data_IF_352036471904
#
_entry.id   IF_352036471904
#
_cell.length_a   1.000
_cell.length_b   1.000
_cell.length_c   1.000
_cell.angle_alpha   90.00
_cell.angle_beta   90.00
_cell.angle_gamma   90.00
#
_symmetry.space_group_name_H-M   'P 1'
#
loop_
_entity.id
_entity.type
_entity.pdbx_description
1 polymer ?
#
# COMPACT_ATOMS: atom_id res chain seq x y z
N UNK A 1 -34.62 11.53 4.18
CA UNK A 1 -33.32 11.97 5.14
C UNK A 1 -32.61 11.33 5.76
N UNK A 2 -31.47 11.42 6.13
CA UNK A 2 -30.24 12.23 5.90
C UNK A 2 -29.44 11.41 7.03
N UNK A 3 -28.39 10.72 6.70
CA UNK A 3 -27.02 10.47 7.62
C UNK A 3 -26.43 9.62 6.54
N UNK A 4 -25.61 10.59 5.28
CA UNK A 4 -24.73 9.88 4.11
C UNK A 4 -23.60 10.47 4.36
N UNK A 5 -23.30 11.18 6.12
CA UNK A 5 -21.90 12.01 5.76
C UNK A 5 -20.93 11.02 7.28
N UNK A 6 -21.46 9.80 7.57
CA UNK A 6 -20.29 9.13 8.20
C UNK A 6 -19.33 8.52 7.22
N UNK A 7 -18.01 8.62 7.26
CA UNK A 7 -17.10 8.88 6.71
C UNK A 7 -16.85 7.32 6.72
N UNK A 8 -16.73 7.13 5.33
CA UNK A 8 -16.91 5.79 5.25
C UNK A 8 -15.30 5.07 5.84
N UNK A 9 -14.80 4.53 6.76
CA UNK A 9 -13.57 4.24 6.77
C UNK A 9 -12.90 3.68 5.93
N UNK A 10 -11.61 4.58 5.70
CA UNK A 10 -10.60 3.95 4.36
C UNK A 10 -9.95 3.08 4.59
N UNK A 11 -9.67 2.14 6.03
CA UNK A 11 -9.32 1.28 6.10
C UNK A 11 -9.89 0.68 7.20
N UNK A 12 -9.79 -0.77 7.35
CA UNK A 12 -9.75 -1.48 8.26
C UNK A 12 -8.91 -2.00 9.20
N UNK A 13 -9.34 -2.48 10.52
CA UNK A 13 -8.20 -3.22 11.85
C UNK A 13 -8.01 -4.49 11.36
N UNK A 14 -9.23 -5.40 10.55
CA UNK A 14 -8.94 -6.63 10.28
C UNK A 14 -8.90 -6.45 8.21
N UNK A 15 -7.37 -7.47 7.89
CA UNK A 15 -7.59 -8.37 6.61
C UNK A 15 -9.23 -8.26 5.92
N UNK A 16 -9.29 -7.87 4.76
CA UNK A 16 -10.64 -8.00 4.24
C UNK A 16 -10.64 -9.39 3.24
N UNK A 17 -12.15 -9.96 3.84
CA UNK A 17 -12.34 -11.20 3.15
C UNK A 17 -12.68 -10.90 1.43
N UNK A 18 -11.98 -11.82 0.74
CA UNK A 18 -12.35 -12.19 -0.30
C UNK A 18 -11.66 -10.94 -1.54
N UNK A 19 -10.64 -10.04 -0.69
CA UNK A 19 -9.71 -9.31 -1.67
C UNK A 19 -8.20 -9.33 -1.88
N UNK A 20 -7.80 -8.70 -2.72
CA UNK A 20 -6.37 -8.95 -3.33
C UNK A 20 -5.38 -8.71 -1.94
N UNK A 21 -4.37 -9.64 -1.81
CA UNK A 21 -3.37 -9.35 -1.11
C UNK A 21 -2.45 -9.42 -1.61
N UNK A 22 -1.42 -7.91 -1.80
CA UNK A 22 -0.46 -7.55 -1.96
C UNK A 22 0.83 -7.78 -1.20
N UNK A 23 2.24 -8.22 -1.54
CA UNK A 23 3.11 -8.25 -0.69
C UNK A 23 4.18 -7.78 -1.47
N UNK A 24 4.72 -6.38 -0.33
CA UNK A 24 5.81 -5.35 -0.86
C UNK A 24 6.80 -5.50 -0.06
N UNK A 25 8.20 -5.35 -0.84
CA UNK A 25 9.31 -5.58 0.15
C UNK A 25 10.42 -4.46 -0.89
N UNK A 26 11.66 -4.19 -0.02
CA UNK A 26 12.66 -3.72 -1.06
C UNK A 26 14.17 -3.83 -0.71
N UNK A 27 14.91 -4.52 -1.28
CA UNK A 27 16.09 -4.34 -1.33
C UNK A 27 17.14 -3.46 -1.43
N UNK A 28 18.01 -2.90 -0.25
CA UNK A 28 19.06 -1.83 -0.10
C UNK A 28 20.50 -2.33 -1.12
N UNK A 29 20.88 -3.78 -1.45
CA UNK A 29 21.98 -4.11 -2.38
C UNK A 29 21.31 -4.56 -3.25
N UNK A 30 20.07 -5.08 -3.43
CA UNK A 30 19.74 -5.02 -4.43
C UNK A 30 19.25 -3.75 -5.37
N UNK A 31 18.51 -2.52 -5.17
CA UNK A 31 18.59 -1.58 -5.23
C UNK A 31 17.07 -1.82 -6.34
N UNK A 32 16.61 -2.53 -5.43
CA UNK A 32 14.74 -2.87 -6.22
C UNK A 32 14.20 -2.63 -4.98
N UNK A 33 12.49 -2.61 -5.61
CA UNK A 33 11.57 -2.94 -5.00
C UNK A 33 10.41 -3.68 -5.63
N UNK A 34 10.40 -5.20 -4.64
CA UNK A 34 9.52 -5.89 -5.07
C UNK A 34 7.89 -6.03 -4.69
N UNK A 35 7.31 -6.34 -5.36
CA UNK A 35 5.27 -6.19 -5.78
C UNK A 35 5.18 -7.39 -6.02
N UNK A 36 4.59 -8.68 -5.26
CA UNK A 36 3.92 -9.92 -5.71
C UNK A 36 2.83 -10.32 -4.66
N UNK A 37 2.06 -10.86 -5.65
CA UNK A 37 0.66 -11.14 -5.52
C UNK A 37 0.12 -12.56 -6.10
N UNK A 38 -1.22 -12.99 -5.60
CA UNK A 38 -1.56 -14.43 -6.19
C UNK A 38 -3.14 -13.93 -6.59
N UNK A 39 -2.93 -14.25 -7.94
CA UNK A 39 -4.30 -14.12 -8.64
C UNK A 39 -4.37 -14.99 -9.68
N UNK A 40 -5.73 -15.38 -10.20
CA UNK A 40 -5.90 -16.44 -10.84
C UNK A 40 -4.99 -17.60 -11.58
N UNK A 41 -4.84 -18.45 -10.03
CA UNK A 41 -4.09 -19.45 -9.28
C UNK A 41 -2.42 -19.56 -9.67
N UNK A 42 -2.01 -17.85 -9.98
CA UNK A 42 -0.95 -17.75 -10.29
C UNK A 42 -0.25 -16.82 -9.47
N UNK A 43 1.32 -16.36 -9.22
CA UNK A 43 1.76 -15.78 -8.26
C UNK A 43 2.07 -14.82 -9.90
N UNK A 44 2.11 -13.37 -9.54
CA UNK A 44 2.42 -12.03 -9.99
C UNK A 44 3.74 -11.55 -9.27
N UNK A 45 4.30 -10.67 -9.81
CA UNK A 45 5.21 -9.38 -9.63
C UNK A 45 5.64 -8.59 -10.45
N UNK A 46 5.73 -7.34 -9.91
CA UNK A 46 6.36 -5.79 -10.02
C UNK A 46 7.56 -5.80 -9.52
N UNK A 47 8.65 -5.65 -10.29
CA UNK A 47 10.01 -4.55 -10.35
C UNK A 47 9.79 -3.39 -10.12
N UNK A 48 9.93 -2.80 -9.52
CA UNK A 48 10.32 -1.10 -9.50
C UNK A 48 11.75 -0.68 -9.52
N UNK A 49 12.84 -0.01 -10.11
CA UNK A 49 14.15 0.54 -10.02
C UNK A 49 13.87 1.57 -9.71
N UNK A 50 14.81 1.25 -9.14
CA UNK A 50 15.88 2.83 -8.09
C UNK A 50 16.34 3.78 -8.97
N UNK A 51 15.90 5.20 -8.53
CA UNK A 51 17.04 5.97 -8.96
C UNK A 51 18.29 6.16 -7.77
N UNK A 52 19.31 6.49 -8.19
CA UNK A 52 20.22 6.60 -7.25
C UNK A 52 20.16 7.56 -5.72
N UNK A 53 19.43 8.44 -6.04
CA UNK A 53 18.90 8.94 -4.97
C UNK A 53 17.83 8.67 -3.75
N UNK A 54 17.66 7.33 -4.13
CA UNK A 54 16.43 6.90 -3.58
C UNK A 54 17.26 5.70 -2.81
N UNK A 55 16.64 6.28 -1.18
CA UNK A 55 17.04 5.31 0.00
C UNK A 55 16.05 4.01 0.41
N UNK A 56 16.25 2.83 1.16
CA UNK A 56 15.60 1.88 1.49
C UNK A 56 14.36 2.55 1.77
N UNK A 57 13.73 3.65 2.77
CA UNK A 57 12.07 4.06 2.93
C UNK A 57 11.54 4.43 2.29
N UNK A 58 12.35 5.26 0.87
CA UNK A 58 11.99 5.56 -0.05
C UNK A 58 11.20 4.52 -1.09
N UNK A 59 12.16 3.52 -1.06
CA UNK A 59 11.67 2.22 -2.39
C UNK A 59 10.84 1.58 -2.03
N UNK A 60 10.31 1.19 -0.52
CA UNK A 60 9.31 0.64 0.11
C UNK A 60 8.27 1.34 0.16
N UNK A 61 8.33 2.79 0.16
CA UNK A 61 7.34 3.55 -0.02
C UNK A 61 6.57 3.71 -1.14
N UNK A 62 7.46 3.58 -2.48
CA UNK A 62 7.11 3.57 -3.73
C UNK A 62 6.30 2.12 -4.11
N UNK A 63 6.83 1.18 -3.05
CA UNK A 63 5.99 0.05 -3.38
C UNK A 63 4.86 -0.38 -3.01
N UNK A 64 4.65 0.38 -2.28
CA UNK A 64 3.01 0.39 -1.59
C UNK A 64 2.09 1.55 -2.33
N UNK A 65 2.79 2.78 -2.58
CA UNK A 65 2.48 3.80 -3.44
C UNK A 65 2.45 3.26 -5.37
N UNK A 66 2.93 2.08 -5.67
CA UNK A 66 2.75 1.55 -6.93
C UNK A 66 1.31 0.73 -6.68
N UNK A 67 1.88 0.33 -5.83
CA UNK A 67 0.57 -0.89 -5.58
C UNK A 67 -1.32 -0.40 -5.19
N UNK A 68 -0.97 0.87 -4.53
CA UNK A 68 -1.92 1.46 -4.54
C UNK A 68 -2.91 2.38 -5.68
N UNK A 69 -1.89 3.21 -6.08
CA UNK A 69 -1.78 3.54 -7.84
C UNK A 69 -2.60 2.44 -8.74
N UNK A 70 -2.29 1.02 -8.99
CA UNK A 70 -2.91 -0.10 -9.54
C UNK A 70 -4.17 -0.28 -9.03
N UNK A 71 -4.66 -0.29 -8.03
CA UNK A 71 -5.90 -0.89 -7.61
C UNK A 71 -6.71 0.44 -6.92
N UNK A 72 -7.04 1.55 -6.99
CA UNK A 72 -7.02 2.43 -6.88
C UNK A 72 -8.74 2.59 -6.62
N UNK A 73 -9.71 1.83 -6.85
CA UNK A 73 -11.03 1.80 -7.30
C UNK A 73 -11.23 0.42 -6.73
N UNK A 74 -10.16 -0.73 -5.80
CA UNK A 74 -10.55 -1.82 -5.18
C UNK A 74 -9.98 -2.07 -4.12
N UNK A 75 -11.23 -2.89 -3.33
CA UNK A 75 -10.32 -2.62 -1.91
C UNK A 75 -9.49 -4.17 -1.78
N UNK A 76 -7.93 -3.47 -1.02
CA UNK A 76 -6.81 -4.61 -1.34
C UNK A 76 -6.33 -4.53 -0.01
N UNK A 77 -6.01 -6.02 0.62
CA UNK A 77 -5.09 -5.67 1.52
C UNK A 77 -3.55 -5.41 1.17
N UNK A 78 -2.71 -4.93 1.77
CA UNK A 78 -1.25 -4.61 1.52
C UNK A 78 -0.39 -5.15 2.76
N UNK A 79 0.51 -5.81 2.93
CA UNK A 79 1.82 -6.27 3.29
C UNK A 79 2.53 -6.18 3.34
N UNK A 80 3.04 -5.45 4.39
CA UNK A 80 4.59 -4.81 4.59
C UNK A 80 5.32 -5.13 5.65
N UNK A 81 6.74 -5.23 5.43
CA UNK A 81 7.33 -5.38 6.69
C UNK A 81 8.06 -3.96 6.86
N UNK A 82 7.87 -3.10 6.45
CA UNK A 82 8.82 -1.54 6.64
C UNK A 82 7.74 -0.85 7.72
N UNK A 83 7.92 -0.88 9.08
CA UNK A 83 7.34 -0.09 10.15
C UNK A 83 7.25 1.35 9.70
N UNK A 84 8.46 1.97 8.89
CA UNK A 84 8.49 3.43 8.03
C UNK A 84 7.18 3.65 7.66
N UNK A 85 7.08 2.06 6.38
CA UNK A 85 5.50 2.68 5.30
C UNK A 85 4.61 2.34 6.24
N UNK A 86 4.45 1.26 7.11
CA UNK A 86 3.40 0.99 7.89
C UNK A 86 2.65 2.28 8.95
N UNK A 87 3.71 2.99 9.75
CA UNK A 87 3.46 4.27 9.98
C UNK A 87 3.47 5.71 9.50
N UNK A 88 3.44 5.62 8.15
CA UNK A 88 3.13 6.54 6.94
C UNK A 88 1.97 6.45 6.96
N UNK A 89 1.65 5.32 6.24
CA UNK A 89 0.14 4.84 5.80
C UNK A 89 -1.20 5.37 6.57
N UNK A 90 -0.58 5.13 8.38
CA UNK A 90 -1.76 5.07 9.27
C UNK A 90 -1.64 7.00 10.24
N UNK A 91 -0.40 7.65 9.94
CA UNK A 91 -0.56 8.58 10.24
C UNK A 91 -1.62 9.19 8.72
N UNK A 92 -1.07 9.10 7.51
CA UNK A 92 -2.32 9.90 6.54
C UNK A 92 -3.09 9.39 6.55
N UNK A 93 -3.58 8.26 6.90
CA UNK A 93 -5.10 8.05 6.75
C UNK A 93 -5.64 8.65 8.27
N UNK A 94 -5.18 8.89 9.48
CA UNK A 94 -5.06 9.71 10.32
C UNK A 94 -5.33 11.62 10.42
N UNK A 95 -4.87 11.62 9.51
CA UNK A 95 -4.69 13.07 8.65
C UNK A 95 -5.83 13.65 8.45
N UNK A 96 -6.63 13.06 8.48
CA UNK A 96 -8.15 13.99 7.81
C UNK A 96 -7.94 15.18 7.88
N UNK A 97 -8.09 16.13 6.86
CA UNK A 97 -8.04 17.52 7.30
C UNK A 97 -9.76 17.14 7.12
N UNK A 98 -10.25 18.23 8.29
CA UNK A 98 -10.88 18.77 8.55
C UNK A 98 -11.41 19.54 7.24
N UNK A 99 -12.13 19.53 6.19
CA UNK A 99 -13.12 21.36 5.34
C UNK A 99 -13.41 21.37 6.57
N UNK A 100 -13.00 22.52 6.38
CA UNK A 100 -13.75 23.65 7.63
C UNK A 100 -14.96 24.39 6.48
#
# INVERSE_FOLDING_TARGET
TEHSWIALEKCSCRPLKDSLTVYTDAGKSTRRAMITWYQNDQWKHQILQTLPEDTLQTLELAAVCWTMSQWLSTPLNIVTDSLYVAGVAQRIEDAFIKDI
#
